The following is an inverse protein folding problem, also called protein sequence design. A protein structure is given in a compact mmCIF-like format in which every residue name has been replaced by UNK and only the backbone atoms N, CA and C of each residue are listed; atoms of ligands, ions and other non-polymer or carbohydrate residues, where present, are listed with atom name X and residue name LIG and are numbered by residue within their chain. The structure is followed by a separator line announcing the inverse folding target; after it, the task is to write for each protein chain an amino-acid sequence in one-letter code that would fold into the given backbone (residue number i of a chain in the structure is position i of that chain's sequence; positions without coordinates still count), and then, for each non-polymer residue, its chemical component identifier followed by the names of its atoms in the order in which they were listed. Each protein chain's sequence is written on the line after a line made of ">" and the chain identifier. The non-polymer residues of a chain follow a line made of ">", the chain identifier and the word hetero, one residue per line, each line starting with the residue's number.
data_IF_005378114807
#
_entry.id   IF_005378114807
#
_cell.length_a   1.000
_cell.length_b   1.000
_cell.length_c   1.000
_cell.angle_alpha   90.00
_cell.angle_beta   90.00
_cell.angle_gamma   90.00
#
_symmetry.space_group_name_H-M   'P 1'
#
loop_
_entity.id
_entity.type
_entity.pdbx_description
1 polymer ?
#
# COMPACT_ATOMS: atom_id res chain seq x y z
N UNK A 1 29.73 -26.37 -35.80
CA UNK A 1 29.75 -25.04 -35.44
C UNK A 1 29.11 -23.83 -35.84
N UNK A 2 27.82 -23.87 -36.06
CA UNK A 2 26.70 -22.64 -36.90
C UNK A 2 26.54 -22.10 -36.44
N UNK A 3 26.84 -20.35 -35.86
CA UNK A 3 26.57 -19.18 -35.71
C UNK A 3 25.56 -18.43 -36.00
N UNK A 4 24.28 -17.94 -36.18
CA UNK A 4 23.55 -17.95 -36.61
C UNK A 4 22.83 -16.44 -36.03
N UNK A 5 23.49 -14.97 -36.74
CA UNK A 5 23.17 -14.04 -36.41
C UNK A 5 21.62 -13.99 -36.55
N UNK A 6 21.25 -13.52 -35.80
CA UNK A 6 19.59 -12.80 -35.60
C UNK A 6 19.92 -11.09 -35.67
N UNK A 7 19.44 -10.36 -36.49
CA UNK A 7 19.37 -9.09 -36.87
C UNK A 7 17.98 -8.55 -36.47
N UNK A 8 17.94 -8.02 -35.29
CA UNK A 8 16.54 -7.40 -34.90
C UNK A 8 16.64 -5.89 -34.71
N UNK A 9 15.63 -5.59 -36.08
CA UNK A 9 15.15 -3.98 -36.89
C UNK A 9 14.44 -3.43 -35.66
N UNK A 10 14.76 -2.26 -35.32
CA UNK A 10 14.34 -1.55 -34.70
C UNK A 10 13.04 -0.49 -35.42
N UNK A 11 12.05 -0.39 -35.07
CA UNK A 11 10.74 -0.03 -35.42
C UNK A 11 10.35 1.49 -34.58
N UNK A 12 10.62 2.84 -35.08
CA UNK A 12 10.65 3.56 -34.25
C UNK A 12 9.02 4.29 -34.79
N UNK A 13 7.97 3.71 -33.93
CA UNK A 13 6.71 4.78 -34.03
C UNK A 13 7.28 5.89 -32.85
N UNK A 14 6.87 7.30 -33.80
CA UNK A 14 6.61 8.29 -33.11
C UNK A 14 5.49 8.62 -32.95
N UNK A 15 4.74 8.95 -32.19
CA UNK A 15 2.93 9.05 -32.17
C UNK A 15 3.03 10.20 -31.39
N UNK A 16 2.05 11.50 -31.88
CA UNK A 16 2.24 12.70 -31.27
C UNK A 16 0.72 13.00 -29.90
N UNK A 17 0.97 13.78 -29.12
CA UNK A 17 0.75 14.34 -28.12
C UNK A 17 -0.64 14.61 -28.68
N UNK A 18 -2.45 14.21 -27.79
CA UNK A 18 -3.17 15.10 -27.54
C UNK A 18 -3.15 15.31 -26.44
N UNK A 19 -3.23 17.29 -26.51
CA UNK A 19 -3.51 17.95 -25.24
C UNK A 19 -5.05 18.21 -25.64
N UNK A 20 -5.66 17.78 -24.64
CA UNK A 20 -7.22 17.65 -24.24
C UNK A 20 -7.33 18.77 -23.33
N UNK A 21 -7.41 20.08 -23.16
CA UNK A 21 -8.14 21.05 -21.92
C UNK A 21 -9.79 20.93 -21.76
N UNK A 22 -9.80 20.32 -20.34
CA UNK A 22 -11.36 20.12 -20.32
C UNK A 22 -11.64 20.83 -18.54
N UNK A 23 -11.98 22.60 -18.62
CA UNK A 23 -13.06 22.90 -17.71
C UNK A 23 -12.62 22.33 -16.47
N UNK A 24 -13.33 23.32 -15.66
CA UNK A 24 -13.64 22.77 -14.09
C UNK A 24 -14.98 23.18 -13.63
N UNK A 25 -16.33 22.55 -13.45
CA UNK A 25 -17.80 22.36 -13.42
C UNK A 25 -17.54 22.61 -11.47
N UNK A 26 -17.90 23.57 -10.84
CA UNK A 26 -19.26 23.89 -9.81
C UNK A 26 -19.63 23.13 -8.81
N UNK A 27 -18.56 23.55 -7.54
CA UNK A 27 -19.31 23.96 -6.26
C UNK A 27 -21.09 23.14 -6.12
N UNK A 28 -20.84 22.54 -5.38
CA UNK A 28 -22.38 22.37 -4.22
C UNK A 28 -22.47 21.55 -3.31
N UNK A 29 -22.25 22.89 -2.57
CA UNK A 29 -22.65 22.54 -1.07
C UNK A 29 -23.88 22.36 -0.33
N UNK A 30 -24.58 20.59 0.13
CA UNK A 30 -25.74 20.34 0.69
C UNK A 30 -25.68 21.24 2.54
N UNK A 31 -26.32 21.97 2.68
CA UNK A 31 -27.08 22.48 3.91
C UNK A 31 -27.39 21.19 4.87
N UNK A 32 -27.88 21.27 6.36
CA UNK A 32 -28.18 20.32 7.42
C UNK A 32 -29.30 20.06 7.04
N UNK A 33 -29.22 18.68 7.92
CA UNK A 33 -30.38 17.98 8.73
C UNK A 33 -30.45 17.79 10.40
N UNK A 34 -30.88 18.16 11.18
CA UNK A 34 -30.58 18.02 12.57
C UNK A 34 -31.46 17.15 12.62
N UNK A 35 -31.19 15.86 13.24
CA UNK A 35 -32.77 14.95 13.52
C UNK A 35 -32.75 15.39 15.30
N UNK A 36 -34.60 15.06 15.62
CA UNK A 36 -34.66 15.03 16.81
C UNK A 36 -34.35 13.97 18.20
N UNK A 37 -34.13 14.33 19.41
CA UNK A 37 -33.91 13.68 20.08
C UNK A 37 -34.98 13.17 21.01
N UNK A 38 -35.23 11.86 21.05
CA UNK A 38 -36.23 11.32 21.92
C UNK A 38 -36.17 10.43 22.88
N UNK A 39 -36.82 11.07 24.11
CA UNK A 39 -36.35 11.11 25.35
C UNK A 39 -37.26 9.49 25.80
N UNK A 40 -36.27 9.33 26.17
CA UNK A 40 -36.22 7.48 26.70
C UNK A 40 -36.97 7.32 28.31
N UNK A 41 -37.92 6.10 28.64
CA UNK A 41 -38.55 6.69 30.17
C UNK A 41 -37.64 5.86 31.08
N UNK A 42 -37.55 6.31 32.23
CA UNK A 42 -36.73 6.12 33.38
C UNK A 42 -36.83 4.56 33.91
N UNK A 43 -35.67 3.92 33.33
CA UNK A 43 -35.75 2.26 33.97
C UNK A 43 -35.58 2.41 35.77
N UNK A 44 -36.16 1.44 35.74
CA UNK A 44 -36.18 1.07 37.10
C UNK A 44 -35.05 0.41 37.82
N UNK A 45 -34.74 0.92 39.07
CA UNK A 45 -32.78 0.67 39.53
C UNK A 45 -33.45 -0.62 40.45
N UNK A 46 -32.28 -2.06 39.74
CA UNK A 46 -32.63 -3.19 40.40
C UNK A 46 -30.56 -3.15 41.01
N UNK A 47 -30.65 -3.49 42.38
CA UNK A 47 -29.92 -3.16 43.21
C UNK A 47 -28.09 -4.16 42.31
N UNK A 48 -27.34 -3.46 41.54
CA UNK A 48 -26.27 -4.17 40.69
C UNK A 48 -25.27 -4.35 41.51
N UNK A 49 -24.93 -5.62 41.98
CA UNK A 49 -23.39 -6.37 42.57
C UNK A 49 -22.35 -5.00 41.61
N UNK A 50 -21.33 -4.80 43.18
CA UNK A 50 -20.20 -4.28 42.81
C UNK A 50 -19.38 -4.52 41.39
N UNK A 51 -19.03 -4.09 40.11
CA UNK A 51 -18.18 -4.15 38.52
C UNK A 51 -17.26 -4.97 39.67
N UNK A 52 -16.78 -5.90 39.06
CA UNK A 52 -15.27 -6.11 39.17
C UNK A 52 -14.57 -4.51 38.09
N UNK A 53 -13.88 -4.11 39.00
CA UNK A 53 -13.19 -2.63 37.72
C UNK A 53 -12.06 -3.74 36.44
N UNK A 54 -12.58 -4.16 35.90
CA UNK A 54 -12.24 -4.17 34.32
C UNK A 54 -11.40 -2.83 34.35
N UNK A 55 -10.18 -2.94 34.62
CA UNK A 55 -9.12 -1.69 34.00
C UNK A 55 -8.80 -1.74 32.60
N UNK A 56 -9.47 -0.50 32.00
CA UNK A 56 -9.47 -0.24 30.42
C UNK A 56 -7.81 -0.27 30.36
N UNK A 57 -7.77 -1.08 29.32
CA UNK A 57 -6.24 -0.71 28.79
C UNK A 57 -5.98 0.42 28.70
N UNK A 58 -4.59 1.24 29.12
CA UNK A 58 -4.65 2.45 28.92
C UNK A 58 -4.06 3.00 27.00
N UNK A 59 -4.71 4.00 26.57
CA UNK A 59 -4.40 4.33 25.20
C UNK A 59 -2.94 3.95 24.51
N UNK A 60 -1.67 3.75 25.81
CA UNK A 60 -0.60 3.51 25.23
C UNK A 60 -0.57 2.00 24.95
N UNK A 61 -1.43 1.21 25.52
CA UNK A 61 -1.71 -0.47 25.42
C UNK A 61 -2.49 -0.47 23.60
N UNK A 62 -3.23 0.19 23.66
CA UNK A 62 -4.11 -0.23 22.13
C UNK A 62 -3.14 0.18 21.24
N UNK A 63 -2.65 1.51 21.37
CA UNK A 63 -1.19 2.10 20.14
C UNK A 63 -0.55 0.94 20.28
N UNK A 64 0.31 -0.03 21.16
CA UNK A 64 1.22 -0.57 20.98
C UNK A 64 0.77 -2.57 20.65
N UNK A 65 -0.87 -2.44 20.80
CA UNK A 65 -0.93 -3.84 19.98
C UNK A 65 -0.96 -3.63 18.20
N UNK A 66 -1.99 -2.40 18.36
CA UNK A 66 -2.32 -1.97 16.55
C UNK A 66 -1.23 -2.32 16.19
N UNK A 67 0.40 -1.66 16.54
CA UNK A 67 1.60 -1.96 16.02
C UNK A 67 2.25 -3.48 15.81
N UNK A 68 1.46 -4.45 15.91
CA UNK A 68 2.24 -5.74 16.18
C UNK A 68 2.09 -5.91 14.28
N UNK A 69 3.30 -6.26 13.75
CA UNK A 69 3.58 -6.12 12.30
C UNK A 69 2.87 -7.39 11.93
N UNK A 70 2.27 -7.57 10.67
CA UNK A 70 1.14 -8.43 10.02
C UNK A 70 2.37 -9.69 10.65
N UNK A 71 2.15 -11.46 10.99
CA UNK A 71 2.68 -12.16 11.09
C UNK A 71 3.51 -12.34 9.57
N UNK A 72 4.30 -12.93 9.79
CA UNK A 72 5.69 -12.74 8.27
C UNK A 72 4.39 -13.81 7.48
N UNK A 73 4.55 -13.77 6.24
CA UNK A 73 3.87 -15.32 5.50
C UNK A 73 4.68 -16.05 5.56
N UNK A 74 4.53 -17.70 5.85
CA UNK A 74 5.02 -19.14 5.68
C UNK A 74 5.98 -19.22 4.03
N UNK A 75 6.76 -19.43 4.14
CA UNK A 75 7.69 -20.16 3.15
C UNK A 75 6.47 -20.86 2.31
N UNK A 76 7.12 -20.57 0.62
CA UNK A 76 5.71 -21.49 0.24
C UNK A 76 4.69 -20.83 -0.50
N UNK A 77 4.45 -19.83 0.53
CA UNK A 77 2.89 -19.14 0.23
C UNK A 77 3.21 -18.35 -1.01
N UNK A 78 2.08 -17.77 -1.22
CA UNK A 78 1.82 -16.80 -2.52
C UNK A 78 1.49 -16.19 -1.47
N UNK A 79 2.39 -14.62 -1.62
CA UNK A 79 1.79 -13.23 -1.15
C UNK A 79 2.12 -12.23 -2.07
N UNK A 80 1.45 -11.20 -1.59
CA UNK A 80 1.34 -10.09 -1.58
C UNK A 80 2.19 -8.66 -1.22
N UNK A 81 2.90 -8.22 -1.55
CA UNK A 81 3.76 -6.83 -0.85
C UNK A 81 3.01 -5.89 -1.56
N UNK A 82 2.28 -5.11 0.11
CA UNK A 82 1.47 -3.99 -0.38
C UNK A 82 2.57 -2.99 -0.38
N UNK A 83 2.70 -1.82 -1.60
CA UNK A 83 3.56 -0.55 -1.36
C UNK A 83 3.23 0.44 -0.06
N UNK A 84 2.11 0.65 -0.19
CA UNK A 84 1.24 1.55 0.54
C UNK A 84 1.61 1.47 2.11
N UNK A 85 1.91 -0.13 2.60
CA UNK A 85 2.05 0.20 3.78
C UNK A 85 3.65 -0.71 4.10
N UNK A 86 4.05 -0.84 2.92
CA UNK A 86 5.37 -1.87 3.38
C UNK A 86 5.16 -3.18 3.84
N UNK A 87 3.86 -3.60 3.63
CA UNK A 87 3.64 -5.10 4.29
C UNK A 87 3.63 -5.95 3.14
N UNK A 88 3.71 -7.30 4.08
CA UNK A 88 3.32 -8.69 2.88
C UNK A 88 2.13 -9.40 4.16
N UNK A 89 1.38 -9.32 2.83
CA UNK A 89 -0.27 -9.77 3.11
C UNK A 89 -0.13 -11.35 2.54
N UNK A 90 -0.71 -12.51 3.46
CA UNK A 90 -1.23 -13.78 2.69
C UNK A 90 -1.93 -13.41 1.18
N UNK A 91 -1.44 -13.61 -0.02
CA UNK A 91 -2.48 -13.72 -1.29
C UNK A 91 -4.25 -14.43 -0.77
N UNK A 92 -5.05 -13.18 -0.39
CA UNK A 92 -6.11 -13.34 -0.37
C UNK A 92 -7.16 -12.71 -1.57
N UNK A 93 -7.85 -13.73 -1.42
CA UNK A 93 -9.08 -13.79 -2.74
C UNK A 93 -9.75 -12.19 -2.74
N UNK A 94 -9.41 -11.31 -2.00
CA UNK A 94 -9.67 -10.50 -2.34
C UNK A 94 -8.67 -8.91 -3.19
N UNK A 95 -8.71 -8.38 -4.27
CA UNK A 95 -7.80 -7.67 -4.39
C UNK A 95 -7.80 -6.62 -3.80
N UNK A 96 -6.34 -6.24 -3.28
CA UNK A 96 -5.82 -5.00 -2.40
C UNK A 96 -5.97 -3.54 -3.30
N UNK A 97 -6.86 -2.42 -2.01
CA UNK A 97 -5.96 -1.18 -2.85
C UNK A 97 -5.12 -0.73 -2.73
N UNK A 98 -4.49 -0.47 -3.84
CA UNK A 98 -3.41 0.19 -4.16
C UNK A 98 -2.72 -0.60 -4.87
N UNK A 99 -0.74 -0.24 -5.01
CA UNK A 99 -0.21 -0.88 -5.35
C UNK A 99 0.59 -1.62 -4.74
N UNK A 100 0.99 -2.62 -5.76
CA UNK A 100 1.52 -4.09 -4.90
C UNK A 100 1.97 -4.76 -5.84
N UNK A 101 2.62 -5.53 -5.46
CA UNK A 101 3.54 -6.94 -6.43
C UNK A 101 2.78 -8.25 -5.54
N UNK A 102 2.58 -9.37 -6.46
CA UNK A 102 2.08 -10.82 -6.15
C UNK A 102 3.61 -11.30 -6.43
N UNK A 103 3.72 -12.73 -5.87
CA UNK A 103 5.13 -13.20 -5.19
C UNK A 103 5.00 -14.64 -4.47
N UNK A 104 5.86 -15.53 -4.31
CA UNK A 104 6.48 -16.06 -3.49
C UNK A 104 7.07 -16.12 -2.34
N UNK A 105 6.85 -16.41 -0.92
CA UNK A 105 8.04 -16.16 -0.02
C UNK A 105 8.72 -17.29 0.10
N UNK A 106 10.46 -17.68 0.16
CA UNK A 106 11.09 -18.32 -0.07
C UNK A 106 12.29 -18.40 0.65
N UNK A 107 12.29 -19.11 1.57
CA UNK A 107 13.29 -19.08 2.92
C UNK A 107 13.64 -17.47 3.57
N UNK A 108 12.28 -16.75 3.73
CA UNK A 108 12.13 -15.92 4.24
C UNK A 108 11.83 -14.54 3.52
N UNK A 109 12.83 -14.99 2.33
CA UNK A 109 13.16 -13.78 1.57
C UNK A 109 11.56 -13.84 0.27
N UNK A 110 11.20 -12.48 -0.35
CA UNK A 110 9.90 -12.20 -1.15
C UNK A 110 10.57 -12.52 -2.22
N UNK A 111 10.09 -13.19 -3.36
CA UNK A 111 10.31 -13.47 -4.60
C UNK A 111 8.99 -13.20 -5.74
N UNK A 112 9.54 -11.90 -6.15
CA UNK A 112 7.88 -11.57 -6.86
C UNK A 112 8.02 -12.27 -8.27
N UNK A 113 6.79 -12.23 -8.52
CA UNK A 113 6.51 -12.71 -10.18
C UNK A 113 6.10 -11.77 -11.13
N UNK A 114 7.22 -12.71 -12.20
CA UNK A 114 6.86 -11.95 -13.62
C UNK A 114 5.95 -10.67 -13.91
N UNK A 115 5.01 -11.07 -13.61
CA UNK A 115 3.00 -9.91 -13.74
C UNK A 115 3.75 -8.03 -13.29
N UNK A 116 4.85 -8.58 -12.40
CA UNK A 116 5.47 -7.07 -12.48
C UNK A 116 4.31 -5.96 -11.32
N UNK A 117 4.34 -4.74 -10.91
CA UNK A 117 3.82 -4.39 -10.01
C UNK A 117 2.30 -4.24 -10.50
N UNK A 118 1.13 -4.32 -9.73
CA UNK A 118 -0.44 -4.48 -10.11
C UNK A 118 -0.94 -3.47 -9.35
N UNK A 119 -2.02 -3.56 -9.47
CA UNK A 119 -3.39 -2.14 -8.72
C UNK A 119 -3.12 -0.99 -9.42
N UNK A 120 -3.89 -0.32 -8.81
CA UNK A 120 -4.42 1.40 -9.23
C UNK A 120 -4.50 1.87 -8.35
N UNK A 121 -3.78 2.86 -7.32
CA UNK A 121 -3.99 4.40 -7.20
C UNK A 121 -3.42 5.74 -7.85
N UNK A 122 -4.16 6.54 -7.72
CA UNK A 122 -3.71 8.12 -7.91
C UNK A 122 -2.36 8.25 -7.44
N UNK A 123 -1.47 8.62 -8.46
CA UNK A 123 -0.17 9.26 -8.05
C UNK A 123 -0.19 10.67 -7.03
N UNK A 124 -0.24 10.53 -5.61
CA UNK A 124 -0.06 11.65 -5.24
C UNK A 124 1.45 12.50 -5.63
N UNK A 125 0.93 14.42 -5.62
CA UNK A 125 1.81 15.75 -5.82
C UNK A 125 2.46 15.32 -4.60
N UNK A 126 3.61 15.40 -4.45
CA UNK A 126 4.70 15.65 -3.71
C UNK A 126 5.27 14.05 -2.96
N UNK A 127 5.97 14.03 -2.27
CA UNK A 127 6.62 13.25 -1.41
C UNK A 127 8.16 13.26 -1.54
N UNK A 128 8.95 12.04 -0.62
CA UNK A 128 10.31 11.94 -0.59
C UNK A 128 10.68 10.98 -1.48
N UNK A 129 11.52 10.97 -2.51
CA UNK A 129 11.71 10.52 -3.46
C UNK A 129 12.74 9.30 -3.19
N UNK A 130 12.88 8.02 -3.09
CA UNK A 130 13.98 6.92 -3.02
C UNK A 130 13.51 6.11 -3.66
N UNK A 131 13.59 4.52 -2.80
CA UNK A 131 13.59 3.24 -3.30
C UNK A 131 12.90 2.32 -2.15
N UNK A 132 12.24 1.32 -2.83
CA UNK A 132 11.67 0.47 -2.02
C UNK A 132 12.21 -0.99 -2.04
N UNK A 133 13.14 -1.31 -1.11
CA UNK A 133 13.88 -2.77 -1.16
C UNK A 133 12.92 -3.90 -1.13
N UNK A 134 12.76 -4.67 -2.00
CA UNK A 134 11.13 -5.85 -2.13
C UNK A 134 11.70 -7.01 -0.97
N UNK A 135 13.00 -7.27 -1.35
CA UNK A 135 13.14 -8.20 0.21
C UNK A 135 13.34 -7.97 1.43
N UNK A 136 13.81 -6.83 1.83
CA UNK A 136 13.24 -6.19 3.14
C UNK A 136 11.88 -5.52 3.38
N UNK A 137 11.46 -5.20 2.62
CA UNK A 137 9.97 -3.86 2.37
C UNK A 137 10.28 -2.58 2.91
N UNK A 138 11.86 -2.62 2.94
CA UNK A 138 12.58 -1.68 3.60
C UNK A 138 12.41 0.04 2.56
N UNK A 139 11.86 1.50 3.33
CA UNK A 139 11.93 2.50 2.21
C UNK A 139 13.75 2.92 2.54
N UNK A 140 14.24 3.30 1.38
CA UNK A 140 15.68 4.13 1.12
C UNK A 140 15.48 5.70 0.45
N UNK A 141 15.79 6.63 1.11
CA UNK A 141 15.99 7.83 0.33
C UNK A 141 16.12 7.54 -0.32
N UNK A 142 16.16 8.49 -1.36
CA UNK A 142 16.90 9.13 -2.63
C UNK A 142 18.26 9.26 -2.85
N UNK A 143 18.50 10.22 -1.23
CA UNK A 143 19.80 10.72 -0.56
C UNK A 143 20.97 9.82 -0.01
N UNK A 144 20.45 8.44 0.30
CA UNK A 144 21.33 7.80 0.89
C UNK A 144 22.45 7.72 0.45
N UNK A 145 23.79 7.52 1.10
CA UNK A 145 25.33 7.40 0.08
C UNK A 145 25.15 5.52 -0.35
N UNK A 146 24.03 4.87 -0.20
CA UNK A 146 24.20 3.65 -0.52
C UNK A 146 23.30 3.37 -1.68
N UNK A 147 23.82 2.22 -3.01
CA UNK A 147 22.64 1.99 -3.85
C UNK A 147 21.89 0.49 -3.66
N UNK A 148 20.55 0.68 -3.75
CA UNK A 148 19.62 -0.36 -3.21
C UNK A 148 19.74 -1.64 -3.09
N UNK A 149 19.32 -2.81 -3.09
CA UNK A 149 20.03 -3.89 -3.04
C UNK A 149 18.34 -4.35 -4.32
N UNK A 150 19.32 -5.09 -5.55
CA UNK A 150 18.29 -5.54 -6.30
C UNK A 150 17.03 -7.04 -5.34
N UNK A 151 15.90 -6.49 -5.82
CA UNK A 151 15.17 -5.99 -6.56
C UNK A 151 14.51 -4.91 -5.94
N UNK A 152 14.46 -4.23 -6.77
CA UNK A 152 13.81 -2.75 -5.78
C UNK A 152 12.91 -2.05 -6.76
N UNK A 153 12.33 -0.97 -6.22
CA UNK A 153 11.03 -0.28 -7.10
C UNK A 153 11.52 1.74 -6.96
N UNK A 154 12.18 2.38 -7.48
CA UNK A 154 11.91 3.60 -7.75
C UNK A 154 10.42 4.47 -7.38
N UNK A 155 10.37 5.13 -6.27
CA UNK A 155 9.06 5.99 -5.68
C UNK A 155 9.25 6.92 -5.29
N UNK A 156 8.22 7.36 -4.50
CA UNK A 156 7.76 8.71 -3.59
C UNK A 156 7.13 8.32 -2.29
N UNK A 157 7.96 8.27 -1.25
CA UNK A 157 7.07 8.22 0.22
C UNK A 157 6.39 9.45 0.39
N UNK A 158 4.84 9.22 0.79
CA UNK A 158 4.01 10.37 1.31
C UNK A 158 3.17 9.72 2.07
N UNK A 159 2.44 11.08 3.10
CA UNK A 159 2.05 10.14 4.31
C UNK A 159 0.90 9.08 3.85
N UNK A 160 0.41 9.35 2.62
CA UNK A 160 -0.10 8.08 2.63
C UNK A 160 0.22 6.60 1.93
N UNK A 161 1.89 6.46 2.07
CA UNK A 161 2.04 5.28 1.72
C UNK A 161 3.45 5.90 0.27
N UNK A 162 3.82 4.38 -0.13
CA UNK A 162 4.88 4.29 -1.15
C UNK A 162 4.27 4.65 -2.57
N UNK A 163 4.57 5.26 -3.54
CA UNK A 163 3.96 5.44 -4.77
C UNK A 163 4.96 5.07 -5.99
N UNK A 164 5.29 4.01 -6.38
CA UNK A 164 6.08 3.94 -7.54
C UNK A 164 6.04 4.93 -8.52
N UNK A 165 7.12 5.06 -8.96
CA UNK A 165 7.42 6.17 -10.57
C UNK A 165 6.73 5.26 -11.97
N UNK A 166 7.40 3.80 -11.89
CA UNK A 166 7.48 2.97 -13.09
C UNK A 166 6.93 1.31 -12.35
N UNK A 167 6.29 0.90 -13.25
CA UNK A 167 6.35 -0.28 -13.32
C UNK A 167 6.91 -1.75 -13.41
N UNK A 168 7.65 -1.56 -13.38
CA UNK A 168 9.36 -2.06 -13.29
C UNK A 168 10.30 -2.31 -12.69
N UNK A 169 10.44 -3.34 -12.37
CA UNK A 169 11.84 -3.69 -11.70
C UNK A 169 12.88 -3.14 -11.81
N UNK A 170 13.66 -3.33 -10.75
CA UNK A 170 15.07 -3.08 -11.46
C UNK A 170 16.24 -3.83 -10.85
#
# INVERSE_FOLDING_TARGET
>A
MKLHHLVFTFFFFVGCNHTTTSKPETESEPEAAAAPQTEAPPAKNEEATPPTVQTLPSPEALNAIQKQAAPKPADGTVTLFLLQDLAFVADTSQIPTGFYFRGVMQNGIFIPDDKGLQGNATSPIGGTPGWVELHTGKFLPAMTARAPAKPFIEGRMTPAGFFPNQAKLK
#
